data_IF_966853201457
#
_entry.id   IF_966853201457
#
_cell.length_a   1.000
_cell.length_b   1.000
_cell.length_c   1.000
_cell.angle_alpha   90.00
_cell.angle_beta   90.00
_cell.angle_gamma   90.00
#
_symmetry.space_group_name_H-M   'P 1'
#
loop_
_entity.id
_entity.type
_entity.pdbx_description
1 polymer ?
#
# COMPACT_ATOMS: atom_id res chain seq x y z
N UNK A 1 -4.88 -8.18 -23.24
CA UNK A 1 -5.15 -6.34 -22.57
C UNK A 1 -3.29 -6.98 -21.91
N UNK A 2 -2.70 -7.49 -23.10
CA UNK A 2 -1.49 -8.10 -22.66
C UNK A 2 -0.06 -7.44 -23.48
N UNK A 3 -0.98 -6.59 -24.69
CA UNK A 3 0.30 -5.94 -25.77
C UNK A 3 0.38 -4.74 -24.93
N UNK A 4 -0.44 -4.10 -24.49
CA UNK A 4 0.12 -2.47 -23.76
C UNK A 4 0.90 -2.36 -22.97
N UNK A 5 0.99 -3.49 -22.24
CA UNK A 5 1.97 -3.60 -21.16
C UNK A 5 3.23 -3.78 -21.80
N UNK A 6 3.10 -4.81 -22.92
CA UNK A 6 5.17 -5.09 -23.25
C UNK A 6 5.64 -3.64 -23.94
N UNK A 7 4.68 -3.26 -24.66
CA UNK A 7 5.02 -1.87 -25.54
C UNK A 7 5.58 -0.82 -24.27
N UNK A 8 5.14 -0.38 -22.99
CA UNK A 8 5.35 0.47 -21.93
C UNK A 8 7.11 -0.26 -21.20
N UNK A 9 7.36 -1.56 -21.74
CA UNK A 9 8.38 -1.90 -20.56
C UNK A 9 9.57 -1.96 -21.83
N UNK A 10 9.34 -1.53 -22.78
CA UNK A 10 10.68 -1.88 -23.71
C UNK A 10 10.81 -0.80 -24.18
N UNK A 11 10.70 0.97 -23.40
CA UNK A 11 11.58 2.35 -23.29
C UNK A 11 12.12 2.89 -21.93
N UNK A 12 12.99 1.36 -21.59
CA UNK A 12 13.28 1.57 -19.89
C UNK A 12 14.45 1.16 -20.08
N UNK A 13 14.99 2.09 -19.08
CA UNK A 13 17.14 1.84 -18.91
C UNK A 13 17.24 1.15 -17.35
N UNK A 14 18.09 0.53 -17.43
CA UNK A 14 18.54 -1.00 -16.63
C UNK A 14 18.62 0.00 -14.60
N UNK A 15 17.77 -0.32 -14.05
CA UNK A 15 17.82 -0.25 -12.68
C UNK A 15 17.81 -1.41 -11.79
N UNK A 16 18.55 -1.38 -10.83
CA UNK A 16 18.80 -2.77 -9.96
C UNK A 16 18.08 -1.83 -8.52
N UNK A 17 16.93 -3.04 -7.96
CA UNK A 17 17.14 -3.22 -6.83
C UNK A 17 18.68 -3.05 -6.09
N UNK A 18 18.94 -2.23 -4.79
CA UNK A 18 20.07 -2.64 -4.15
C UNK A 18 19.99 -3.29 -2.97
N UNK A 19 18.65 -2.81 -2.44
CA UNK A 19 18.10 -3.72 -1.37
C UNK A 19 16.85 -4.74 -1.36
N UNK A 20 17.05 -6.08 -1.20
CA UNK A 20 16.39 -6.80 -1.22
C UNK A 20 16.15 -7.64 0.62
N UNK A 21 15.25 -7.82 0.42
CA UNK A 21 14.56 -8.60 1.89
C UNK A 21 13.58 -9.53 2.27
N UNK A 22 13.87 -10.66 2.56
CA UNK A 22 12.80 -12.09 2.53
C UNK A 22 12.73 -12.35 4.11
N UNK A 23 11.76 -12.57 5.05
CA UNK A 23 11.90 -12.68 6.19
C UNK A 23 10.78 -13.62 7.02
N UNK A 24 11.01 -14.71 7.66
CA UNK A 24 9.97 -15.75 7.68
C UNK A 24 10.15 -16.11 9.28
N UNK A 25 8.89 -15.42 9.87
CA UNK A 25 9.05 -15.90 11.76
C UNK A 25 7.96 -16.84 11.73
N UNK A 26 6.98 -17.09 10.91
CA UNK A 26 6.32 -18.30 11.18
C UNK A 26 6.41 -19.62 9.97
N UNK A 27 7.64 -20.31 9.88
CA UNK A 27 7.42 -21.20 8.76
C UNK A 27 6.28 -21.84 8.52
N UNK A 28 5.02 -22.22 9.31
CA UNK A 28 3.74 -22.85 8.67
C UNK A 28 3.06 -22.01 7.93
N UNK A 29 3.17 -21.17 7.74
CA UNK A 29 2.32 -20.02 7.46
C UNK A 29 0.94 -19.78 8.34
N UNK A 30 0.74 -20.34 9.47
CA UNK A 30 -0.64 -19.88 9.93
C UNK A 30 -0.59 -18.48 10.74
N UNK A 31 0.55 -17.48 10.72
CA UNK A 31 0.62 -16.18 11.25
C UNK A 31 0.29 -15.43 10.01
N UNK A 32 -0.88 -14.92 9.83
CA UNK A 32 -0.72 -13.82 8.58
C UNK A 32 0.17 -12.78 8.57
N UNK A 33 1.05 -12.59 9.49
CA UNK A 33 2.12 -11.77 9.52
C UNK A 33 3.54 -12.41 9.27
N UNK A 34 3.59 -13.77 9.23
CA UNK A 34 4.29 -14.57 9.75
C UNK A 34 5.21 -15.03 8.57
N UNK A 35 5.02 -13.88 7.13
CA UNK A 35 6.07 -14.18 6.22
C UNK A 35 6.03 -12.53 5.69
N UNK A 36 7.25 -11.82 5.16
CA UNK A 36 7.36 -10.45 4.56
C UNK A 36 8.28 -10.42 3.33
N UNK A 37 7.79 -9.85 2.71
CA UNK A 37 9.47 -9.28 1.77
C UNK A 37 9.37 -7.67 1.44
N UNK A 38 10.63 -7.14 0.84
CA UNK A 38 10.86 -5.80 0.86
C UNK A 38 12.19 -5.74 -0.61
N UNK A 39 11.81 -4.24 -1.20
CA UNK A 39 12.88 -4.09 -1.88
C UNK A 39 12.98 -2.15 -1.81
N UNK A 40 14.02 -1.66 -1.89
CA UNK A 40 14.38 -0.36 -2.00
C UNK A 40 15.51 -0.36 -2.49
N UNK A 41 15.73 1.07 -3.51
CA UNK A 41 16.77 1.25 -4.59
C UNK A 41 17.09 2.87 -4.15
N UNK A 42 18.59 3.57 -3.58
CA UNK A 42 18.29 4.84 -4.50
C UNK A 42 18.22 4.97 -6.12
N UNK A 43 18.09 4.21 -6.79
CA UNK A 43 18.49 4.49 -8.40
C UNK A 43 16.98 4.83 -8.82
N UNK A 44 16.26 5.62 -9.99
CA UNK A 44 15.42 6.32 -10.80
C UNK A 44 15.11 4.60 -11.37
N UNK A 45 13.91 4.49 -11.85
CA UNK A 45 13.69 3.44 -12.10
C UNK A 45 12.77 2.15 -11.36
N UNK A 46 13.22 2.45 -10.09
CA UNK A 46 12.65 1.31 -8.90
C UNK A 46 11.47 0.42 -8.93
N UNK A 47 10.46 0.89 -9.77
CA UNK A 47 9.77 -0.04 -10.51
C UNK A 47 9.97 -1.12 -11.39
N UNK A 48 11.13 -1.34 -11.79
CA UNK A 48 11.78 -2.16 -12.35
C UNK A 48 12.62 -3.37 -11.48
N UNK A 49 12.33 -2.79 -9.72
CA UNK A 49 12.61 -3.89 -9.44
C UNK A 49 11.25 -4.90 -9.00
N UNK A 50 10.98 -6.10 -10.29
CA UNK A 50 10.00 -6.09 -10.24
C UNK A 50 10.27 -7.72 -9.05
N UNK A 51 9.22 -7.49 -7.79
CA UNK A 51 8.98 -8.36 -7.59
C UNK A 51 7.66 -8.28 -7.38
N UNK A 52 7.25 -10.42 -7.27
CA UNK A 52 5.83 -10.97 -7.52
C UNK A 52 5.45 -11.84 -6.34
N UNK A 53 3.96 -11.10 -6.20
CA UNK A 53 3.70 -12.69 -4.91
C UNK A 53 2.98 -13.37 -5.52
N UNK A 54 3.17 -14.52 -5.55
CA UNK A 54 1.86 -15.61 -5.91
C UNK A 54 1.09 -15.82 -4.56
N UNK A 55 -0.48 -15.30 -5.00
CA UNK A 55 -1.18 -15.14 -3.72
C UNK A 55 -1.46 -16.69 -3.38
N UNK A 56 -1.65 -17.21 -4.68
CA UNK A 56 -1.89 -19.17 -4.64
C UNK A 56 -0.65 -19.83 -4.05
N UNK A 57 0.49 -19.19 -4.59
CA UNK A 57 1.67 -20.00 -4.01
C UNK A 57 2.47 -20.08 -2.18
N UNK A 58 1.85 -18.39 -1.89
CA UNK A 58 2.28 -17.66 -0.83
C UNK A 58 4.12 -17.64 -1.44
N UNK A 59 4.20 -17.28 -2.01
CA UNK A 59 5.77 -16.95 -2.18
C UNK A 59 6.21 -15.32 -3.11
N UNK A 60 7.11 -14.88 -2.81
CA UNK A 60 7.91 -13.49 -3.43
C UNK A 60 8.74 -14.17 -4.55
N UNK A 61 8.70 -13.66 -4.68
CA UNK A 61 10.07 -13.88 -5.90
C UNK A 61 10.43 -11.96 -6.23
N UNK A 62 11.88 -11.82 -5.41
CA UNK A 62 12.08 -10.38 -5.49
C UNK A 62 13.25 -10.67 -6.69
N UNK A 63 13.80 -9.22 -7.62
CA UNK A 63 14.69 -9.02 -8.68
C UNK A 63 15.07 -7.90 -8.71
N UNK A 64 16.50 -7.96 -8.58
CA UNK A 64 17.21 -6.73 -9.46
C UNK A 64 18.82 -6.96 -9.68
N UNK A 65 19.05 -6.21 -10.21
CA UNK A 65 20.74 -6.53 -11.15
C UNK A 65 20.25 -5.41 -12.46
N UNK A 66 21.54 -6.26 -12.87
CA UNK A 66 22.00 -4.97 -14.22
C UNK A 66 21.28 -5.38 -15.44
N UNK A 67 20.48 -6.08 -15.46
CA UNK A 67 19.46 -6.77 -16.88
C UNK A 67 18.62 -6.05 -17.49
N UNK A 68 17.67 -5.95 -18.47
CA UNK A 68 17.19 -4.90 -19.34
C UNK A 68 15.93 -5.67 -18.42
N UNK A 69 14.52 -4.82 -18.43
CA UNK A 69 13.25 -4.75 -17.71
C UNK A 69 12.42 -6.18 -18.46
N UNK A 70 12.61 -6.54 -19.75
CA UNK A 70 12.42 -7.65 -20.00
C UNK A 70 12.81 -9.28 -19.91
N UNK A 71 14.07 -8.98 -19.50
CA UNK A 71 14.88 -10.44 -19.31
C UNK A 71 14.53 -10.75 -17.69
N UNK A 72 14.75 -9.43 -16.89
CA UNK A 72 14.29 -9.94 -15.81
C UNK A 72 12.75 -10.33 -15.37
N UNK A 73 11.89 -9.87 -15.93
CA UNK A 73 10.37 -10.65 -16.27
C UNK A 73 10.65 -12.03 -16.44
N UNK A 74 11.10 -12.41 -17.60
CA UNK A 74 11.54 -13.80 -17.84
C UNK A 74 11.45 -14.71 -16.52
N UNK A 75 13.00 -14.21 -16.29
CA UNK A 75 13.53 -14.92 -15.00
C UNK A 75 12.76 -14.75 -13.78
N UNK A 76 11.41 -14.34 -13.50
CA UNK A 76 10.81 -13.97 -12.47
C UNK A 76 9.56 -15.09 -13.35
N UNK A 77 9.12 -14.85 -14.32
CA UNK A 77 8.24 -15.67 -15.11
C UNK A 77 8.57 -17.56 -14.67
N UNK A 78 9.95 -17.53 -15.30
CA UNK A 78 10.67 -18.91 -15.28
C UNK A 78 10.32 -19.39 -13.85
N UNK A 79 10.88 -18.62 -12.75
CA UNK A 79 10.57 -18.77 -11.50
C UNK A 79 9.35 -19.20 -11.26
N UNK A 80 8.22 -18.36 -11.35
CA UNK A 80 7.14 -18.82 -10.91
C UNK A 80 6.24 -20.21 -11.58
N UNK A 81 6.97 -20.51 -12.84
CA UNK A 81 6.35 -21.20 -13.40
C UNK A 81 6.76 -22.36 -13.10
N UNK A 82 8.31 -22.47 -12.70
CA UNK A 82 8.78 -23.83 -12.12
C UNK A 82 8.07 -24.23 -10.64
N UNK A 83 7.82 -23.21 -10.08
CA UNK A 83 7.36 -23.46 -8.59
C UNK A 83 5.59 -24.00 -8.75
N UNK A 84 4.99 -23.21 -10.34
CA UNK A 84 3.55 -23.82 -10.67
C UNK A 84 3.34 -25.40 -10.49
N UNK A 85 4.53 -25.92 -11.33
CA UNK A 85 5.37 -27.04 -11.68
C UNK A 85 5.74 -27.81 -10.96
N UNK A 86 5.31 -27.88 -9.11
CA UNK A 86 5.71 -27.91 -8.17
C UNK A 86 7.12 -28.60 -8.02
N UNK A 87 7.83 -27.67 -8.73
CA UNK A 87 9.76 -27.66 -8.43
C UNK A 87 9.49 -27.46 -6.61
N UNK A 88 10.67 -27.37 -6.60
CA UNK A 88 11.43 -26.29 -5.30
C UNK A 88 12.01 -25.33 -5.35
N UNK A 89 12.41 -24.76 -4.48
CA UNK A 89 12.36 -23.32 -4.19
C UNK A 89 13.73 -23.01 -5.16
N UNK A 90 14.76 -23.98 -4.78
CA UNK A 90 15.81 -23.87 -5.35
C UNK A 90 16.03 -24.22 -6.99
N UNK A 91 15.32 -24.91 -7.77
CA UNK A 91 15.35 -25.34 -8.87
C UNK A 91 14.29 -24.40 -9.37
N UNK A 92 13.26 -23.48 -8.82
CA UNK A 92 12.60 -22.20 -9.23
C UNK A 92 13.43 -21.31 -9.53
N UNK A 93 14.14 -20.89 -8.46
CA UNK A 93 15.57 -19.94 -8.26
C UNK A 93 16.39 -20.53 -9.89
N UNK A 94 16.46 -21.64 -9.78
CA UNK A 94 17.87 -21.83 -11.29
C UNK A 94 17.19 -21.59 -12.45
N UNK A 95 15.76 -21.96 -12.94
CA UNK A 95 15.38 -21.70 -13.89
C UNK A 95 15.06 -20.13 -14.20
N UNK A 96 14.88 -19.64 -12.71
CA UNK A 96 14.93 -17.37 -13.01
C UNK A 96 16.78 -17.23 -13.66
N UNK A 97 17.43 -17.46 -12.73
CA UNK A 97 18.90 -17.23 -13.20
C UNK A 97 18.86 -17.36 -14.29
N UNK A 98 19.15 -18.67 -15.24
CA UNK A 98 19.06 -19.22 -16.52
C UNK A 98 18.70 -18.00 -17.62
N UNK A 99 17.67 -17.31 -16.97
CA UNK A 99 17.11 -16.22 -18.16
C UNK A 99 18.50 -14.87 -17.75
N UNK A 100 18.43 -14.69 -16.20
CA UNK A 100 18.87 -13.51 -16.33
C UNK A 100 20.09 -13.70 -15.12
N UNK A 101 21.27 -14.29 -15.89
CA UNK A 101 22.55 -14.78 -14.72
C UNK A 101 23.16 -13.24 -13.89
N UNK A 102 23.11 -12.10 -14.80
CA UNK A 102 23.59 -11.02 -13.84
C UNK A 102 22.87 -10.31 -13.03
N UNK A 103 21.19 -10.98 -12.97
CA UNK A 103 20.02 -10.37 -11.75
C UNK A 103 20.65 -11.06 -10.56
N UNK A 104 20.17 -10.82 -9.90
CA UNK A 104 19.74 -11.81 -8.74
C UNK A 104 18.40 -11.74 -8.50
N UNK A 105 18.07 -13.15 -8.13
CA UNK A 105 16.62 -13.39 -7.44
C UNK A 105 16.82 -13.75 -6.50
N UNK A 106 15.99 -13.15 -5.37
CA UNK A 106 15.21 -13.71 -4.31
C UNK A 106 14.36 -14.69 -3.86
N UNK A 107 14.03 -15.53 -3.89
CA UNK A 107 12.08 -16.28 -3.51
C UNK A 107 12.53 -16.97 -2.13
N UNK A 108 11.25 -17.02 -1.75
CA UNK A 108 11.07 -17.12 -0.34
C UNK A 108 9.30 -16.82 -0.27
N UNK A 109 8.88 -18.60 0.88
CA UNK A 109 7.54 -18.02 1.51
C UNK A 109 7.81 -19.47 2.70
N UNK A 110 6.42 -19.07 3.13
CA UNK A 110 6.09 -20.04 4.64
C UNK A 110 6.23 -21.47 4.11
N UNK A 111 6.49 -22.50 4.57
CA UNK A 111 6.61 -23.87 3.74
C UNK A 111 7.34 -24.53 2.57
N UNK A 112 7.78 -23.21 1.91
CA UNK A 112 8.99 -23.67 0.94
C UNK A 112 10.14 -23.07 1.75
N UNK A 113 10.45 -22.32 2.39
CA UNK A 113 12.08 -21.78 2.35
C UNK A 113 12.38 -20.48 1.75
N UNK A 114 13.82 -20.80 1.60
CA UNK A 114 14.16 -19.33 0.91
C UNK A 114 15.51 -19.81 0.26
N UNK A 115 15.60 -19.31 -1.20
CA UNK A 115 16.58 -19.59 -2.43
C UNK A 115 17.23 -17.69 -2.65
N UNK A 116 18.23 -17.90 -2.75
CA UNK A 116 18.92 -16.72 -3.37
C UNK A 116 20.07 -17.04 -4.62
N UNK A 117 19.84 -16.48 -6.03
CA UNK A 117 21.25 -17.29 -6.99
C UNK A 117 21.59 -15.87 -7.75
N UNK A 118 22.34 -15.88 -8.58
CA UNK A 118 22.73 -14.41 -9.32
C UNK A 118 23.48 -13.85 -8.79
N UNK A 119 23.81 -12.36 -9.48
CA UNK A 119 24.50 -11.82 -8.36
C UNK A 119 23.94 -10.96 -6.99
N UNK A 120 24.50 -11.61 -6.22
CA UNK A 120 24.27 -10.87 -4.48
C UNK A 120 25.32 -10.71 -3.92
N UNK A 121 24.79 -9.70 -2.30
CA UNK A 121 25.42 -9.95 -1.85
C UNK A 121 24.61 -9.77 -0.53
N UNK A 122 24.66 -10.43 0.51
CA UNK A 122 23.65 -11.40 1.36
C UNK A 122 24.28 -11.65 3.12
N UNK A 123 23.35 -11.23 3.62
CA UNK A 123 23.51 -11.91 4.90
C UNK A 123 22.15 -12.97 5.32
N UNK A 124 22.28 -13.93 5.63
CA UNK A 124 21.54 -14.77 5.99
C UNK A 124 21.84 -15.23 7.92
N UNK A 125 20.44 -14.94 8.18
CA UNK A 125 19.98 -14.66 9.39
C UNK A 125 19.13 -16.51 9.93
N UNK A 126 19.39 -17.50 10.24
CA UNK A 126 18.71 -18.72 11.07
C UNK A 126 18.16 -18.29 12.06
N UNK A 127 17.79 -18.51 12.75
CA UNK A 127 16.80 -18.34 14.40
C UNK A 127 16.07 -19.73 14.58
N UNK A 128 17.17 -20.66 15.52
CA UNK A 128 16.77 -21.96 16.14
C UNK A 128 16.96 -21.88 18.12
N UNK A 129 15.78 -21.45 18.49
CA UNK A 129 15.12 -21.12 19.60
C UNK A 129 15.73 -20.12 20.21
N UNK A 130 16.89 -20.00 21.30
CA UNK A 130 16.96 -18.55 21.30
C UNK A 130 18.64 -18.20 20.55
N UNK A 131 19.15 -18.90 19.89
CA UNK A 131 20.12 -18.98 18.89
C UNK A 131 20.10 -18.20 17.57
N UNK A 132 21.21 -17.30 17.06
CA UNK A 132 20.98 -16.59 15.91
C UNK A 132 22.58 -17.40 15.61
N UNK A 133 21.86 -17.76 14.07
CA UNK A 133 23.28 -17.77 13.81
C UNK A 133 22.95 -16.86 12.32
N UNK A 134 24.16 -16.16 11.78
CA UNK A 134 24.30 -15.01 10.62
C UNK A 134 25.43 -15.92 9.98
N UNK A 135 25.12 -15.91 8.65
CA UNK A 135 26.23 -15.97 7.33
C UNK A 135 26.35 -14.94 6.28
N UNK A 136 27.28 -14.54 5.70
CA UNK A 136 27.54 -13.94 4.44
C UNK A 136 27.94 -14.45 3.18
N UNK A 137 27.46 -14.23 2.46
CA UNK A 137 27.38 -15.19 1.18
C UNK A 137 27.70 -13.67 0.30
N UNK A 138 28.46 -13.66 -1.05
CA UNK A 138 28.69 -13.10 -2.06
C UNK A 138 28.65 -14.12 -3.02
N UNK A 139 28.17 -13.28 -4.18
CA UNK A 139 28.37 -13.77 -5.78
C UNK A 139 28.31 -12.73 -6.91
N UNK A 140 28.75 -12.67 -8.06
CA UNK A 140 29.23 -11.69 -8.97
C UNK A 140 27.84 -11.90 -10.37
N UNK A 141 27.64 -13.76 -9.86
CA UNK A 141 26.63 -13.82 -10.76
C UNK A 141 26.68 -15.54 -11.02
N UNK A 142 26.36 -16.22 -11.74
CA UNK A 142 26.23 -17.42 -12.06
C UNK A 142 25.27 -18.33 -11.34
N UNK A 143 25.43 -20.15 -11.18
CA UNK A 143 24.55 -21.10 -10.82
C UNK A 143 24.57 -21.08 -9.79
N UNK A 144 25.58 -20.30 -8.65
CA UNK A 144 25.61 -20.56 -7.24
C UNK A 144 24.60 -19.88 -6.42
N UNK A 145 24.10 -21.13 -5.72
CA UNK A 145 22.41 -20.78 -5.17
C UNK A 145 23.05 -20.95 -3.47
N UNK A 146 22.17 -20.01 -3.02
CA UNK A 146 21.70 -20.11 -1.35
C UNK A 146 20.52 -20.64 -0.99
N UNK A 147 21.24 -22.05 -0.17
CA UNK A 147 19.64 -22.34 -0.06
C UNK A 147 19.06 -22.38 1.84
N UNK A 148 18.24 -21.87 1.80
CA UNK A 148 17.92 -21.80 3.45
C UNK A 148 16.20 -22.94 3.54
N UNK A 149 16.25 -23.99 4.11
CA UNK A 149 15.27 -25.48 3.78
C UNK A 149 14.12 -24.97 4.39
N UNK A 150 12.82 -25.03 4.11
CA UNK A 150 11.63 -25.31 4.64
C UNK A 150 11.83 -25.00 6.17
N UNK A 151 10.59 -25.30 7.15
CA UNK A 151 10.54 -24.98 8.93
C UNK A 151 11.49 -24.04 9.74
N UNK A 152 12.22 -23.16 8.77
CA UNK A 152 13.33 -22.52 9.56
C UNK A 152 12.67 -21.12 9.60
N UNK A 153 12.74 -20.44 11.01
CA UNK A 153 12.74 -18.55 11.30
C UNK A 153 14.05 -18.52 10.30
N UNK A 154 13.64 -17.50 9.58
CA UNK A 154 15.07 -16.77 8.63
C UNK A 154 14.72 -15.60 8.48
N UNK A 155 15.74 -15.16 8.28
CA UNK A 155 15.82 -13.68 7.09
C UNK A 155 16.82 -13.39 6.21
N UNK A 156 16.21 -13.09 5.07
CA UNK A 156 17.82 -13.03 4.04
C UNK A 156 17.50 -11.69 3.43
N UNK A 157 18.87 -10.82 3.85
CA UNK A 157 19.11 -9.39 3.61
C UNK A 157 19.95 -9.17 2.41
N UNK A 158 20.06 -8.80 1.17
CA UNK A 158 20.49 -8.12 0.31
C UNK A 158 20.94 -6.63 0.44
N UNK A 159 22.12 -6.18 0.32
CA UNK A 159 22.06 -5.02 0.04
C UNK A 159 23.61 -4.60 -0.39
N UNK A 160 23.15 -3.81 -1.53
CA UNK A 160 24.90 -2.94 -2.22
C UNK A 160 24.11 -1.50 -2.09
N UNK A 161 25.33 -0.46 -2.22
CA UNK A 161 24.53 0.72 -2.67
C UNK A 161 25.19 1.09 -4.06
N UNK A 162 23.95 1.86 -4.18
CA UNK A 162 24.10 2.15 -6.01
C UNK A 162 25.07 3.57 -6.22
N UNK A 163 26.48 3.32 -7.04
CA UNK A 163 26.66 4.40 -7.55
C UNK A 163 26.19 6.10 -7.50
N UNK A 164 26.92 6.80 -6.80
CA UNK A 164 26.15 8.49 -6.30
C UNK A 164 25.49 8.48 -5.43
N UNK A 165 24.94 7.25 -4.65
CA UNK A 165 24.42 7.27 -3.41
C UNK A 165 25.93 8.69 -2.26
N UNK A 166 25.10 9.23 -1.42
CA UNK A 166 26.05 10.34 -0.45
C UNK A 166 26.63 8.97 0.47
N UNK A 167 25.96 7.97 0.46
CA UNK A 167 26.92 7.15 2.18
C UNK A 167 27.01 5.75 1.43
N UNK A 168 27.70 6.05 -0.10
CA UNK A 168 28.84 4.98 -0.62
C UNK A 168 29.32 3.81 0.18
N UNK A 169 29.54 3.16 0.64
CA UNK A 169 30.64 2.14 1.06
C UNK A 169 30.01 1.62 2.50
N UNK A 170 28.50 2.38 2.88
CA UNK A 170 28.42 1.48 3.85
C UNK A 170 27.92 0.35 3.58
N UNK A 171 27.29 0.00 2.84
CA UNK A 171 26.51 -1.23 2.41
C UNK A 171 26.84 -2.62 3.25
N UNK A 172 28.12 -3.40 3.16
CA UNK A 172 28.53 -4.14 4.16
C UNK A 172 27.78 -3.75 5.70
N UNK A 173 28.41 -3.01 5.95
CA UNK A 173 27.97 -2.69 7.51
C UNK A 173 26.66 -2.98 7.88
N UNK A 174 26.25 -2.20 6.97
CA UNK A 174 24.73 -1.83 7.32
C UNK A 174 23.45 -3.12 7.22
N UNK A 175 23.99 -3.58 6.12
CA UNK A 175 23.57 -5.16 5.98
C UNK A 175 23.91 -6.36 7.48
N UNK A 176 24.83 -6.06 7.82
CA UNK A 176 25.06 -6.95 9.17
C UNK A 176 24.49 -6.47 10.27
N UNK A 177 24.34 -5.28 10.62
CA UNK A 177 23.77 -5.09 11.84
C UNK A 177 22.21 -5.14 11.27
N UNK A 178 21.58 -4.61 10.27
CA UNK A 178 20.15 -5.12 9.99
C UNK A 178 19.96 -6.80 10.32
N UNK A 179 20.87 -7.74 10.00
CA UNK A 179 21.09 -9.21 10.25
C UNK A 179 20.81 -9.34 11.57
N UNK A 180 22.04 -8.25 12.08
CA UNK A 180 22.10 -8.93 13.94
C UNK A 180 20.35 -8.52 14.21
N UNK A 181 19.52 -7.57 13.97
CA UNK A 181 18.47 -7.05 14.28
C UNK A 181 17.13 -7.74 13.76
N UNK A 182 17.33 -8.50 12.71
CA UNK A 182 16.34 -9.52 11.58
C UNK A 182 16.53 -10.69 12.97
N UNK A 183 17.37 -10.64 13.13
CA UNK A 183 17.68 -12.04 14.21
C UNK A 183 17.24 -11.96 15.69
N UNK A 184 17.23 -10.92 16.38
CA UNK A 184 16.86 -10.54 17.60
C UNK A 184 15.42 -10.89 17.33
N UNK A 185 14.78 -9.55 16.42
CA UNK A 185 13.74 -9.71 16.10
C UNK A 185 12.81 -11.04 15.98
N UNK A 186 13.40 -11.48 15.49
CA UNK A 186 12.52 -13.01 14.73
C UNK A 186 12.49 -13.86 16.00
N UNK A 187 13.92 -13.89 16.87
CA UNK A 187 13.87 -14.88 18.23
C UNK A 187 12.68 -14.02 19.03
N UNK A 188 12.48 -12.86 19.06
CA UNK A 188 11.96 -12.00 20.08
C UNK A 188 10.61 -12.45 20.15
N UNK A 189 10.21 -12.93 18.81
CA UNK A 189 8.42 -13.10 18.33
C UNK A 189 7.64 -11.93 17.61
N UNK A 190 8.72 -10.80 17.25
CA UNK A 190 8.45 -9.91 16.17
C UNK A 190 7.65 -10.44 14.96
N UNK A 191 5.86 -10.12 14.61
CA UNK A 191 5.78 -10.54 12.98
C UNK A 191 6.62 -10.07 11.84
N UNK A 192 6.62 -10.71 10.85
CA UNK A 192 7.54 -10.11 9.79
C UNK A 192 7.55 -8.77 8.95
N UNK A 193 6.12 -8.78 9.02
CA UNK A 193 5.87 -7.30 8.67
C UNK A 193 6.06 -6.12 9.10
N UNK A 194 6.36 -6.11 10.82
CA UNK A 194 7.39 -5.15 11.52
C UNK A 194 8.92 -5.25 11.03
N UNK A 195 9.18 -6.38 11.31
CA UNK A 195 10.74 -6.85 10.86
C UNK A 195 11.07 -6.21 9.37
N UNK A 196 10.48 -6.48 8.68
CA UNK A 196 11.01 -5.62 7.05
C UNK A 196 10.46 -4.54 7.03
N UNK A 197 9.35 -4.21 8.24
CA UNK A 197 9.71 -1.86 7.62
C UNK A 197 10.45 -1.55 8.47
N UNK A 198 11.00 -1.88 9.88
CA UNK A 198 11.45 -1.74 10.77
C UNK A 198 13.30 -1.67 10.53
N UNK A 199 13.22 -3.13 9.33
CA UNK A 199 15.28 -2.51 8.62
C UNK A 199 14.85 -1.72 7.32
N UNK A 200 13.49 -1.53 6.61
CA UNK A 200 13.25 -0.99 5.55
C UNK A 200 13.96 0.55 6.06
N UNK A 201 13.07 1.20 7.49
CA UNK A 201 13.52 2.16 7.83
C UNK A 201 15.07 2.46 8.24
N UNK A 202 15.47 1.55 8.77
CA UNK A 202 17.22 1.67 9.13
C UNK A 202 17.83 1.39 7.81
N UNK A 203 18.07 0.66 6.97
CA UNK A 203 18.95 0.65 5.72
C UNK A 203 18.58 1.81 5.35
N UNK A 204 17.46 2.80 5.24
CA UNK A 204 17.07 4.14 4.48
C UNK A 204 18.26 5.20 4.89
N UNK A 205 17.83 5.07 6.42
CA UNK A 205 18.68 5.99 7.37
C UNK A 205 20.20 5.66 7.35
N UNK A 206 20.43 4.83 6.84
CA UNK A 206 21.80 3.61 7.49
C UNK A 206 22.94 3.98 5.80
N UNK A 207 22.31 3.12 5.38
CA UNK A 207 22.88 3.03 4.10
C UNK A 207 22.52 3.80 2.72
N UNK A 208 21.51 4.73 2.86
CA UNK A 208 21.07 5.85 2.10
C UNK A 208 20.12 5.56 0.99
N UNK A 209 20.27 3.78 0.89
CA UNK A 209 19.08 3.17 0.08
C UNK A 209 17.79 2.91 0.46
N UNK A 210 17.40 4.40 0.21
CA UNK A 210 15.99 4.58 0.83
C UNK A 210 14.76 4.94 -0.05
N UNK A 211 14.92 4.86 -1.01
CA UNK A 211 13.64 5.00 -1.99
C UNK A 211 12.70 3.08 -1.61
N UNK A 212 11.90 3.45 -1.15
CA UNK A 212 11.16 1.91 -1.63
C UNK A 212 10.29 1.68 -2.98
N UNK A 213 10.50 0.67 -2.69
CA UNK A 213 10.08 0.15 -4.64
C UNK A 213 8.51 -0.79 -3.91
N UNK A 214 8.58 -0.95 -2.56
CA UNK A 214 6.91 -1.94 -1.95
C UNK A 214 7.65 -2.68 -1.34
N UNK A 215 6.60 -3.43 -0.33
CA UNK A 215 6.67 -4.31 0.79
C UNK A 215 5.18 -4.98 0.67
N UNK A 216 5.60 -6.43 1.28
CA UNK A 216 4.20 -7.73 0.40
C UNK A 216 4.53 -8.44 1.68
N UNK A 217 3.27 -8.73 2.13
CA UNK A 217 3.13 -9.93 3.29
C UNK A 217 2.99 -10.93 2.43
N UNK A 218 3.39 -11.72 2.30
CA UNK A 218 3.80 -13.09 1.92
C UNK A 218 2.50 -13.96 2.15
N UNK A 219 2.44 -14.32 3.23
CA UNK A 219 1.55 -14.98 3.80
C UNK A 219 0.02 -14.38 3.67
N UNK A 220 -0.38 -13.41 3.93
CA UNK A 220 -1.83 -12.67 3.53
C UNK A 220 -1.93 -12.38 2.26
N UNK A 221 -1.00 -12.39 1.17
CA UNK A 221 -0.50 -11.87 -0.33
C UNK A 221 -1.11 -10.03 -0.49
N UNK A 222 -1.11 -9.07 1.32
CA UNK A 222 -0.77 -8.18 0.90
C UNK A 222 0.20 -7.23 0.43
N UNK A 223 0.24 -6.14 -0.12
CA UNK A 223 1.22 -5.10 -0.63
C UNK A 223 1.08 -3.96 -0.66
N UNK A 224 2.01 -3.39 -0.58
CA UNK A 224 1.30 -1.77 -0.27
C UNK A 224 1.10 -0.80 -1.43
N UNK A 225 0.40 -1.78 -2.61
CA UNK A 225 0.00 -1.31 -4.06
C UNK A 225 0.29 0.08 -4.46
N UNK A 226 -0.37 0.86 -4.83
CA UNK A 226 0.39 2.12 -5.77
C UNK A 226 0.39 3.13 -4.81
N UNK A 227 0.14 3.21 -3.43
CA UNK A 227 0.43 4.09 -2.50
C UNK A 227 2.54 4.28 -2.97
N UNK A 228 3.36 3.77 -2.68
CA UNK A 228 4.47 4.45 -2.68
C UNK A 228 5.18 4.69 -4.59
N UNK A 229 4.49 4.71 -5.49
CA UNK A 229 4.32 4.44 -6.80
C UNK A 229 4.60 6.12 -7.17
N UNK A 230 5.53 6.32 -7.75
CA UNK A 230 5.93 7.36 -8.35
C UNK A 230 4.87 8.18 -9.47
N UNK A 231 4.38 9.53 -9.55
CA UNK A 231 3.60 9.73 -10.39
C UNK A 231 4.01 9.56 -11.69
N UNK A 232 5.32 9.88 -12.03
CA UNK A 232 5.64 9.61 -12.81
C UNK A 232 7.28 8.58 -13.51
N UNK A 233 7.04 7.67 -14.79
CA UNK A 233 7.42 6.63 -14.76
C UNK A 233 8.99 7.18 -14.73
N UNK A 234 10.14 6.53 -14.54
CA UNK A 234 11.57 6.42 -13.99
C UNK A 234 11.66 7.77 -13.30
N UNK A 235 10.83 8.14 -12.53
CA UNK A 235 11.27 9.07 -11.05
C UNK A 235 11.62 7.68 -9.84
N UNK A 236 12.37 8.84 -8.76
CA UNK A 236 13.02 7.75 -7.46
C UNK A 236 11.64 7.73 -7.05
N UNK A 237 11.19 6.42 -5.77
CA UNK A 237 9.65 6.27 -5.34
C UNK A 237 10.12 7.38 -4.22
N UNK A 238 9.53 6.58 -3.23
CA UNK A 238 9.25 7.50 -1.83
C UNK A 238 10.13 7.44 -0.98
N UNK A 239 10.71 8.36 -0.47
CA UNK A 239 11.88 8.18 0.55
C UNK A 239 11.58 7.48 1.89
N UNK A 240 12.32 6.39 2.61
CA UNK A 240 11.37 5.62 3.52
C UNK A 240 11.85 6.51 4.93
N UNK A 241 13.06 7.14 4.70
CA UNK A 241 13.41 8.23 6.17
C UNK A 241 12.82 9.21 6.12
N UNK A 242 12.16 9.54 5.65
CA UNK A 242 11.07 11.16 5.24
C UNK A 242 9.80 10.72 6.26
N UNK A 243 9.39 11.68 6.54
CA UNK A 243 7.87 12.20 7.25
C UNK A 243 7.25 12.06 6.06
N UNK A 244 6.15 11.03 6.31
CA UNK A 244 5.18 11.17 5.31
C UNK A 244 3.98 11.75 5.54
N UNK A 245 3.43 11.86 6.95
CA UNK A 245 2.04 11.74 7.44
C UNK A 245 2.36 12.80 8.74
N UNK A 246 0.98 13.44 9.16
CA UNK A 246 0.88 13.46 10.24
C UNK A 246 -0.53 12.97 10.28
N UNK A 247 -0.85 12.13 11.70
CA UNK A 247 -2.26 11.25 12.25
C UNK A 247 -2.69 11.94 13.52
N UNK A 248 -3.91 12.35 13.94
CA UNK A 248 -4.17 12.14 14.92
C UNK A 248 -4.29 11.27 15.73
N UNK A 249 -4.10 10.35 16.68
CA UNK A 249 -4.36 9.42 17.38
C UNK A 249 -5.73 9.33 17.99
N UNK A 250 -6.70 10.35 18.53
CA UNK A 250 -7.79 9.85 18.88
C UNK A 250 -9.04 10.19 17.67
N UNK A 251 -8.73 10.91 17.12
CA UNK A 251 -9.73 10.56 15.92
C UNK A 251 -9.59 10.42 14.66
N UNK A 252 -8.61 9.92 14.51
CA UNK A 252 -8.12 9.50 12.90
C UNK A 252 -7.80 10.78 11.73
N UNK A 253 -8.01 11.51 11.78
CA UNK A 253 -7.85 12.98 11.36
C UNK A 253 -6.08 12.95 10.71
N UNK A 254 -6.44 12.72 9.66
CA UNK A 254 -4.42 12.74 8.68
C UNK A 254 -3.94 14.00 7.58
N UNK A 255 -3.12 14.08 7.48
CA UNK A 255 -3.20 15.14 6.56
C UNK A 255 -1.32 14.51 5.95
N UNK A 256 -0.92 14.80 4.75
CA UNK A 256 0.06 14.08 4.08
C UNK A 256 1.45 15.17 4.08
N UNK A 257 2.59 15.10 4.01
CA UNK A 257 3.58 16.25 3.89
C UNK A 257 3.17 16.79 2.27
N UNK A 258 3.80 17.98 1.65
CA UNK A 258 4.12 18.89 2.71
C UNK A 258 2.95 19.69 3.15
N UNK A 259 1.80 19.50 3.36
CA UNK A 259 0.62 20.59 3.54
C UNK A 259 0.42 19.56 5.29
N UNK A 260 1.23 18.72 5.72
CA UNK A 260 1.33 18.31 7.39
C UNK A 260 2.17 19.13 7.83
N UNK A 261 3.48 20.12 7.23
CA UNK A 261 4.10 21.24 8.15
C UNK A 261 3.13 22.16 9.02
N UNK A 262 1.86 22.42 8.24
CA UNK A 262 1.37 23.66 8.53
C UNK A 262 0.51 23.52 9.62
N UNK A 263 0.56 21.71 10.17
CA UNK A 263 -0.30 21.72 11.23
C UNK A 263 0.48 20.80 12.51
N UNK A 264 0.28 21.47 13.65
CA UNK A 264 1.18 21.19 14.87
C UNK A 264 0.02 20.57 15.70
N UNK A 265 -1.11 20.80 14.97
CA UNK A 265 -2.46 19.84 16.25
C UNK A 265 -3.68 19.29 15.10
N UNK A 266 -4.84 18.83 15.78
CA UNK A 266 -5.55 18.23 14.78
C UNK A 266 -6.75 19.53 14.74
N UNK A 267 -7.52 19.78 13.81
CA UNK A 267 -7.96 20.76 13.38
C UNK A 267 -9.45 20.48 14.05
N UNK A 268 -9.69 19.28 13.82
CA UNK A 268 -10.73 18.48 14.83
C UNK A 268 -11.32 18.52 15.83
N UNK A 269 -10.15 18.09 16.73
CA UNK A 269 -10.24 17.45 18.06
C UNK A 269 -9.16 18.59 19.21
N UNK A 270 -7.91 19.40 18.20
CA UNK A 270 -7.29 20.48 18.72
C UNK A 270 -6.28 18.92 19.57
N UNK A 271 -6.37 17.92 19.44
CA UNK A 271 -4.96 16.53 19.84
C UNK A 271 -3.70 16.75 19.04
N UNK A 272 -2.53 16.66 19.90
CA UNK A 272 -1.44 16.74 19.32
C UNK A 272 -1.33 15.56 18.15
N UNK A 273 -0.60 15.77 17.57
CA UNK A 273 -0.36 15.29 15.65
C UNK A 273 0.90 14.47 15.90
N UNK A 274 0.85 12.41 15.74
CA UNK A 274 2.04 12.12 15.15
C UNK A 274 2.42 12.01 14.13
N UNK A 275 3.55 12.67 13.89
CA UNK A 275 4.50 12.22 12.78
C UNK A 275 4.74 10.36 12.29
N UNK A 276 4.50 10.36 11.18
CA UNK A 276 4.84 8.62 10.71
C UNK A 276 5.56 8.75 9.69
N UNK A 277 6.49 8.25 9.39
CA UNK A 277 7.22 7.94 8.60
C UNK A 277 6.81 6.98 7.23
N UNK A 278 7.35 6.91 6.18
CA UNK A 278 6.86 6.09 4.95
C UNK A 278 7.09 4.48 5.43
N UNK A 279 8.05 3.97 6.16
CA UNK A 279 8.16 2.22 6.48
C UNK A 279 6.97 2.17 7.44
N UNK A 280 6.39 3.00 8.37
CA UNK A 280 5.46 3.09 9.14
C UNK A 280 3.92 2.74 8.76
N UNK A 281 4.08 3.20 7.69
CA UNK A 281 2.62 3.46 6.50
C UNK A 281 2.77 2.04 6.30
N UNK A 282 3.94 1.60 5.36
CA UNK A 282 3.82 0.51 4.32
C UNK A 282 3.66 -0.93 5.59
N UNK A 283 4.23 -0.70 7.08
CA UNK A 283 3.40 -1.62 8.09
C UNK A 283 1.98 -1.78 7.91
N UNK A 284 1.71 -0.82 8.29
CA UNK A 284 0.01 -0.98 8.54
C UNK A 284 -0.71 -1.46 7.28
N UNK A 285 0.24 -1.08 6.06
CA UNK A 285 -0.90 -1.34 4.81
C UNK A 285 -0.72 -3.26 4.77
N UNK A 286 0.72 -3.78 5.43
CA UNK A 286 0.70 -5.19 4.84
C UNK A 286 0.39 -6.15 6.14
N UNK A 287 0.19 -5.33 7.38
CA UNK A 287 0.00 -5.97 8.63
C UNK A 287 -1.87 -6.79 8.86
N UNK A 288 -1.68 -7.91 9.02
CA UNK A 288 -2.88 -8.19 8.91
C UNK A 288 -3.66 -7.79 10.64
N UNK A 289 -4.68 -7.56 10.75
CA UNK A 289 -5.40 -7.08 12.21
C UNK A 289 -6.44 -7.79 12.20
N UNK A 290 -6.72 -7.91 13.51
CA UNK A 290 -8.09 -8.79 13.39
C UNK A 290 -9.35 -8.47 13.62
N UNK A 291 -8.99 -7.28 13.93
CA UNK A 291 -10.26 -5.93 14.57
C UNK A 291 -9.86 -4.83 13.69
N UNK A 292 -9.54 -4.78 13.00
CA UNK A 292 -9.53 -3.49 11.63
C UNK A 292 -9.28 -4.08 10.41
N UNK A 293 -10.33 -4.12 9.48
CA UNK A 293 -10.25 -4.83 8.15
C UNK A 293 -9.22 -3.85 6.99
N UNK A 294 -8.60 -3.96 6.21
CA UNK A 294 -7.62 -3.09 5.19
C UNK A 294 -9.02 -2.62 4.32
N UNK A 295 -9.50 -2.04 3.92
CA UNK A 295 -10.16 -1.48 2.89
C UNK A 295 -9.49 -0.54 1.73
N UNK A 296 -9.62 -1.17 0.63
CA UNK A 296 -9.24 -0.67 -0.72
C UNK A 296 -9.62 -0.22 -1.71
N UNK A 297 -9.79 1.25 -1.87
CA UNK A 297 -11.00 1.95 -3.09
C UNK A 297 -10.17 2.54 -3.93
N UNK A 298 -10.86 1.56 -5.05
CA UNK A 298 -9.86 2.29 -6.68
C UNK A 298 -11.37 2.73 -7.54
N UNK A 299 -10.59 3.95 -8.05
CA UNK A 299 -11.61 4.30 -9.26
C UNK A 299 -12.02 5.70 -8.93
N UNK A 300 -11.24 6.35 -7.48
CA UNK A 300 -12.02 7.66 -6.72
C UNK A 300 -10.21 8.76 -6.76
N UNK A 301 -10.81 9.54 -7.12
CA UNK A 301 -10.21 11.17 -7.51
C UNK A 301 -10.16 11.86 -6.03
N UNK A 302 -11.66 12.16 -5.49
CA UNK A 302 -11.58 12.57 -4.32
C UNK A 302 -10.82 12.27 -2.61
N UNK A 303 -9.59 12.57 -2.16
CA UNK A 303 -9.12 12.10 -1.26
C UNK A 303 -10.48 11.58 0.23
N UNK A 304 -11.08 12.67 0.25
CA UNK A 304 -12.81 13.00 1.03
C UNK A 304 -13.35 11.46 0.70
N UNK A 305 -14.09 11.37 -0.26
CA UNK A 305 -14.86 10.46 -0.51
C UNK A 305 -14.25 8.81 -0.20
N UNK A 306 -12.78 8.72 -0.87
CA UNK A 306 -12.27 7.46 -0.28
C UNK A 306 -12.17 7.08 1.14
N UNK A 307 -11.99 8.09 1.79
CA UNK A 307 -11.48 8.39 3.28
C UNK A 307 -13.29 8.07 4.27
N UNK A 308 -14.21 8.80 3.41
CA UNK A 308 -15.85 8.66 4.26
C UNK A 308 -15.98 6.99 3.59
N UNK A 309 -15.82 5.96 2.45
CA UNK A 309 -16.16 4.88 1.84
C UNK A 309 -15.21 4.03 3.14
N UNK A 310 -14.06 4.13 3.35
CA UNK A 310 -13.17 3.63 4.39
C UNK A 310 -13.59 3.02 5.53
N UNK A 311 -14.17 4.56 5.96
CA UNK A 311 -15.11 4.50 7.59
C UNK A 311 -16.27 3.64 7.69
N UNK A 312 -16.80 4.23 6.58
CA UNK A 312 -18.62 3.39 6.28
C UNK A 312 -18.20 1.42 6.30
N UNK A 313 -17.02 1.25 5.02
CA UNK A 313 -16.87 -0.54 5.60
C UNK A 313 -16.28 -0.82 6.54
N UNK A 314 -15.37 -0.10 7.39
CA UNK A 314 -14.55 0.00 8.41
C UNK A 314 -15.65 -0.75 9.78
N UNK A 315 -16.71 0.18 10.02
CA UNK A 315 -17.96 0.12 10.50
C UNK A 315 -19.08 -0.84 10.45
N UNK A 316 -19.19 -1.49 9.39
CA UNK A 316 -19.81 -2.07 9.00
C UNK A 316 -19.22 -3.69 9.56
N UNK A 317 -18.17 -4.01 8.76
CA UNK A 317 -16.88 -4.96 9.46
C UNK A 317 -17.02 -4.98 11.32
N UNK A 318 -16.94 -4.01 11.75
CA UNK A 318 -16.95 -4.38 13.00
C UNK A 318 -18.41 -4.52 13.57
N UNK A 319 -19.33 -3.89 12.68
CA UNK A 319 -20.96 -4.46 12.82
C UNK A 319 -21.20 -5.77 12.85
N UNK A 320 -20.24 -6.63 11.95
CA UNK A 320 -20.21 -7.84 11.55
C UNK A 320 -20.71 -8.51 10.22
N UNK A 321 -20.88 -6.91 9.09
CA UNK A 321 -21.78 -6.72 8.21
C UNK A 321 -20.23 -7.30 7.31
N UNK A 322 -20.17 -7.82 6.97
CA UNK A 322 -18.80 -8.41 5.99
C UNK A 322 -18.71 -8.56 4.37
N UNK A 323 -20.28 -9.13 4.03
CA UNK A 323 -20.73 -9.86 3.03
C UNK A 323 -21.30 -8.65 1.53
N UNK A 324 -20.59 -9.16 0.35
CA UNK A 324 -20.26 -7.98 -0.67
C UNK A 324 -21.41 -7.36 -0.92
N UNK A 325 -22.54 -7.92 -0.39
CA UNK A 325 -24.09 -7.05 -0.64
C UNK A 325 -24.20 -6.00 0.15
N UNK A 326 -23.96 -6.67 1.46
CA UNK A 326 -23.94 -5.50 2.63
C UNK A 326 -23.51 -3.81 2.04
N UNK A 327 -22.06 -4.22 1.98
CA UNK A 327 -21.01 -3.21 1.54
C UNK A 327 -21.80 -2.61 0.83
N UNK A 328 -21.94 -2.88 -0.70
CA UNK A 328 -22.50 -2.31 -1.85
C UNK A 328 -23.66 -1.63 -1.45
N UNK A 329 -24.63 -2.04 -0.53
CA UNK A 329 -25.84 -0.97 -0.50
C UNK A 329 -25.38 -0.46 0.60
N UNK A 330 -24.49 -0.48 1.53
CA UNK A 330 -24.19 0.73 2.39
C UNK A 330 -23.42 2.11 1.47
N UNK A 331 -22.59 1.35 0.38
CA UNK A 331 -22.75 3.13 -0.69
C UNK A 331 -22.89 3.47 -1.61
N UNK A 332 -24.47 2.35 -2.20
CA UNK A 332 -25.69 2.92 -2.55
C UNK A 332 -25.75 4.08 -1.89
N UNK A 333 -25.97 3.54 -0.39
CA UNK A 333 -27.24 4.71 0.38
C UNK A 333 -26.06 5.42 0.36
N UNK A 334 -24.81 5.74 0.44
CA UNK A 334 -24.28 7.18 0.43
C UNK A 334 -24.55 7.79 -1.01
N UNK A 335 -24.25 7.14 -1.99
CA UNK A 335 -24.60 7.60 -3.55
C UNK A 335 -25.87 8.19 -3.55
N UNK A 336 -26.65 7.74 -3.05
CA UNK A 336 -28.62 7.88 -2.91
C UNK A 336 -28.84 9.47 -1.96
N UNK A 337 -28.19 9.44 -0.86
CA UNK A 337 -28.12 10.35 0.12
C UNK A 337 -27.35 11.27 -0.29
N UNK A 338 -26.26 11.11 -1.51
CA UNK A 338 -25.64 12.33 -1.57
C UNK A 338 -24.56 12.95 -0.71
N UNK A 339 -23.84 11.84 -0.06
CA UNK A 339 -22.28 12.29 0.96
C UNK A 339 -21.47 11.65 -0.28
N UNK A 340 -21.38 11.19 -1.31
CA UNK A 340 -20.61 10.40 -2.52
C UNK A 340 -21.12 11.10 -3.40
N UNK A 341 -20.50 11.85 -4.67
CA UNK A 341 -21.27 12.73 -5.78
C UNK A 341 -20.21 12.23 -6.83
N UNK A 342 -20.86 11.75 -7.94
CA UNK A 342 -19.74 11.40 -9.30
C UNK A 342 -19.61 10.45 -9.54
N UNK A 343 -20.46 9.42 -9.12
CA UNK A 343 -19.93 7.71 -9.01
C UNK A 343 -21.28 7.16 -9.90
N UNK A 344 -20.87 5.66 -10.54
CA UNK A 344 -22.34 4.90 -10.42
C UNK A 344 -22.68 4.28 -9.09
N UNK A 345 -23.44 3.94 -9.58
CA UNK A 345 -23.84 2.62 -7.97
C UNK A 345 -23.05 1.27 -8.02
N UNK A 346 -22.78 0.92 -6.86
CA UNK A 346 -21.51 -0.49 -7.26
C UNK A 346 -22.47 -1.80 -6.87
N UNK A 347 -22.14 -2.70 -7.49
CA UNK A 347 -22.76 -4.28 -7.56
C UNK A 347 -22.10 -4.85 -6.14
N UNK A 348 -22.32 -6.05 -5.92
CA UNK A 348 -21.36 -6.95 -5.17
C UNK A 348 -20.33 -7.20 -5.90
N UNK A 349 -20.49 -7.63 -6.79
CA UNK A 349 -18.97 -7.71 -8.22
C UNK A 349 -17.65 -6.85 -7.86
N UNK A 350 -18.16 -5.53 -7.79
CA UNK A 350 -17.62 -4.37 -7.61
C UNK A 350 -16.78 -4.90 -5.90
N UNK A 351 -17.39 -5.07 -5.46
CA UNK A 351 -16.55 -5.51 -3.68
C UNK A 351 -15.57 -6.88 -3.67
N UNK A 352 -14.76 -7.08 -3.51
CA UNK A 352 -14.17 -8.03 -3.57
C UNK A 352 -13.68 -8.04 -2.22
N UNK A 353 -14.12 -9.35 -1.17
CA UNK A 353 -13.54 -9.51 0.27
C UNK A 353 -12.86 -10.37 0.11
N UNK A 354 -11.57 -10.50 0.76
CA UNK A 354 -10.21 -11.75 1.12
C UNK A 354 -10.30 -11.91 2.61
N UNK A 355 -10.93 -13.19 3.25
CA UNK A 355 -11.28 -13.00 4.86
C UNK A 355 -9.79 -13.15 5.39
N UNK A 356 -9.05 -14.12 4.71
CA UNK A 356 -7.48 -14.44 5.29
C UNK A 356 -6.68 -13.19 5.47
N UNK A 357 -7.01 -11.64 4.81
CA UNK A 357 -6.42 -11.17 5.14
C UNK A 357 -6.97 -9.71 5.39
N UNK A 358 -8.33 -9.97 5.62
CA UNK A 358 -9.06 -9.05 6.66
C UNK A 358 -8.94 -7.84 5.23
N UNK A 359 -8.81 -8.22 4.10
CA UNK A 359 -9.43 -7.44 2.96
C UNK A 359 -10.38 -6.95 2.15
N UNK A 360 -10.72 -5.70 1.95
CA UNK A 360 -11.94 -5.35 1.58
C UNK A 360 -11.40 -4.45 0.37
N UNK A 361 -11.67 -4.86 -1.10
CA UNK A 361 -11.52 -3.86 -2.52
C UNK A 361 -12.78 -3.82 -3.00
N UNK A 362 -12.59 -2.13 -3.28
CA UNK A 362 -13.83 -1.10 -3.89
C UNK A 362 -13.36 -0.66 -4.71
N UNK A 363 -14.39 -1.62 -6.41
CA UNK A 363 -13.83 -0.98 -7.55
C UNK A 363 -15.01 0.26 -7.99
N UNK A 364 -14.86 1.63 -7.60
CA UNK A 364 -15.73 2.27 -7.63
C UNK A 364 -15.23 2.81 -9.20
N UNK A 365 -16.61 3.24 -9.96
CA UNK A 365 -17.03 3.99 -11.49
C UNK A 365 -17.01 5.33 -11.38
N UNK A 366 -16.54 6.54 -11.79
CA UNK A 366 -16.63 7.76 -12.25
C UNK A 366 -17.93 7.90 -13.42
N UNK A 367 -18.55 8.69 -13.14
CA UNK A 367 -19.99 8.46 -14.37
C UNK A 367 -19.18 9.63 -15.06
N UNK A 368 -19.79 9.24 -16.38
CA UNK A 368 -19.40 9.76 -17.63
C UNK A 368 -19.69 11.27 -17.47
N UNK A 369 -18.74 12.45 -18.04
CA UNK A 369 -18.89 13.60 -17.88
C UNK A 369 -20.22 14.37 -18.95
N UNK A 370 -21.06 14.94 -17.89
CA UNK A 370 -21.94 15.33 -18.17
C UNK A 370 -23.56 14.55 -17.97
N UNK A 371 -23.23 13.43 -17.23
CA UNK A 371 -24.66 12.62 -16.67
C UNK A 371 -25.03 13.27 -15.31
N UNK A 372 -26.20 13.51 -15.19
CA UNK A 372 -26.98 13.94 -13.96
C UNK A 372 -27.38 13.08 -13.76
N UNK A 373 -27.48 12.97 -12.09
CA UNK A 373 -27.91 11.88 -10.78
C UNK A 373 -29.04 11.34 -11.11
N UNK A 374 -28.88 10.16 -10.37
CA UNK A 374 -30.30 9.47 -10.13
C UNK A 374 -31.01 10.51 -9.64
N UNK A 375 -32.59 10.89 -9.48
CA UNK A 375 -33.51 11.76 -9.00
C UNK A 375 -33.61 11.77 -7.42
N UNK A 376 -33.50 12.93 -6.33
CA UNK A 376 -33.96 12.88 -4.78
C UNK A 376 -34.49 11.68 -4.57
N UNK A 377 -34.29 10.33 -4.00
CA UNK A 377 -35.56 10.08 -2.95
C UNK A 377 -35.00 10.88 -1.44
N UNK A 378 -35.37 12.17 -1.74
CA UNK A 378 -36.07 13.09 -0.16
C UNK A 378 -37.01 12.44 0.05
N UNK A 379 -36.82 12.74 1.56
CA UNK A 379 -38.39 12.24 2.42
C UNK A 379 -39.59 13.18 2.54
N UNK A 380 -39.36 14.42 2.06
CA UNK A 380 -39.78 15.21 1.37
C UNK A 380 -40.09 15.52 -0.39
N UNK A 381 -40.96 15.42 -0.67
CA UNK A 381 -41.43 15.42 -2.33
C UNK A 381 -41.33 16.73 -2.63
N UNK A 382 -40.86 16.98 -4.14
CA UNK A 382 -40.65 17.98 -4.79
C UNK A 382 -41.70 18.97 -4.46
N UNK A 383 -42.63 18.48 -4.36
CA UNK A 383 -44.31 19.18 -3.99
C UNK A 383 -44.18 20.19 -3.11
N UNK A 384 -44.06 19.28 -1.84
CA UNK A 384 -44.08 19.83 -0.80
C UNK A 384 -42.54 21.06 -0.94
N UNK A 385 -41.60 20.29 -1.33
CA UNK A 385 -40.53 21.76 -1.09
C UNK A 385 -40.80 23.21 -2.12
N UNK A 386 -41.92 22.65 -3.43
CA UNK A 386 -42.31 24.16 -4.29
C UNK A 386 -43.44 24.62 -3.10
N UNK A 387 -44.15 24.21 -2.33
CA UNK A 387 -45.10 24.15 -1.58
C UNK A 387 -44.54 25.84 -0.34
N UNK A 388 -43.49 25.06 0.52
CA UNK A 388 -42.92 25.69 1.42
C UNK A 388 -42.41 26.72 0.74
N UNK A 389 -41.38 27.20 -0.77
CA UNK A 389 -40.47 27.98 -1.56
C UNK A 389 -42.02 29.24 -1.60
N UNK A 390 -43.45 28.54 -1.76
CA UNK A 390 -44.27 29.12 -2.42
C UNK A 390 -44.77 30.55 -1.05
N UNK A 391 -44.94 29.59 0.02
CA UNK A 391 -45.20 30.02 1.70
C UNK A 391 -44.19 31.07 1.80
N UNK A 392 -42.65 30.89 1.49
CA UNK A 392 -41.66 31.99 2.22
C UNK A 392 -41.62 32.99 0.91
N UNK A 393 -41.97 32.70 0.11
CA UNK A 393 -42.11 34.06 -0.98
C UNK A 393 -43.49 34.92 -0.75
N UNK A 394 -44.80 34.32 0.21
CA UNK A 394 -45.28 34.63 0.39
C UNK A 394 -45.78 35.99 1.68
N UNK A 395 -44.59 35.23 2.38
CA UNK A 395 -44.14 36.12 3.48
C UNK A 395 -43.41 37.36 3.12
N UNK A 396 -42.55 36.90 2.34
CA UNK A 396 -41.51 38.34 1.83
C UNK A 396 -42.68 39.04 1.52
N UNK A 397 -43.48 38.82 0.09
CA UNK A 397 -44.55 39.84 -0.08
C UNK A 397 -45.25 40.68 0.53
N UNK A 398 -45.65 40.09 2.30
CA UNK A 398 -46.51 40.86 2.62
C UNK A 398 -45.76 41.74 3.72
N UNK A 399 -44.33 41.41 4.07
CA UNK A 399 -43.62 41.95 4.73
C UNK A 399 -43.28 42.93 4.20
N UNK A 400 -42.76 43.46 2.93
CA UNK A 400 -42.62 45.01 2.09
C UNK A 400 -44.03 45.32 1.30
N UNK A 401 -45.19 45.16 1.40
CA UNK A 401 -46.04 45.48 1.39
C UNK A 401 -46.29 46.66 2.70
N UNK A 402 -46.37 45.67 3.97
CA UNK A 402 -46.31 46.36 4.97
C UNK A 402 -45.25 47.62 5.20
N UNK A 403 -44.17 47.67 4.60
CA UNK A 403 -43.29 48.27 4.67
C UNK A 403 -43.43 49.42 4.05
N UNK A 404 -44.04 49.25 3.04
CA UNK A 404 -44.46 50.07 1.83
C UNK A 404 -45.54 51.17 2.70
N UNK A 405 -46.39 50.58 3.40
CA UNK A 405 -47.92 50.83 4.19
C UNK A 405 -47.08 51.74 4.78
N UNK A 406 -46.05 51.41 6.22
CA UNK A 406 -45.59 52.42 7.09
C UNK A 406 -44.77 53.31 7.01
N UNK A 407 -44.07 53.28 5.39
CA UNK A 407 -43.83 54.64 4.92
C UNK A 407 -44.46 55.41 4.75
N UNK A 408 -45.70 55.11 3.70
CA UNK A 408 -46.60 55.78 3.29
C UNK A 408 -47.40 56.64 4.21
N UNK A 409 -47.77 56.19 5.28
CA UNK A 409 -48.12 56.59 6.69
C UNK A 409 -47.30 57.65 7.42
N UNK A 410 -45.86 57.12 7.55
CA UNK A 410 -44.68 58.10 8.22
C UNK A 410 -44.89 59.30 6.94
N UNK A 411 -45.25 59.49 5.91
CA UNK A 411 -44.91 60.27 4.42
C UNK A 411 -45.95 61.56 5.18
N UNK A 412 -47.18 61.07 5.11
CA UNK A 412 -48.37 61.92 5.36
C UNK A 412 -48.14 62.28 6.87
N UNK A 413 -47.91 61.69 7.72
CA UNK A 413 -47.52 62.34 9.05
C UNK A 413 -46.53 63.24 8.96
N UNK A 414 -45.62 63.47 8.39
CA UNK A 414 -44.35 64.78 7.95
C UNK A 414 -45.22 65.30 7.24
N UNK A 415 -46.19 65.14 7.02
CA UNK A 415 -46.64 67.13 5.71
C UNK A 415 -48.09 67.76 6.72
N UNK A 416 -47.97 67.25 7.91
CA UNK A 416 -49.14 67.57 9.07
C UNK A 416 -48.17 68.31 9.77
#
# INVERSE_FOLDING_TARGET
MLIPLIALLALVSGASATFNMIVITDPSGKDPNGAAAASMSFAPNMFQSTFLVSKKLHVAVLAGGLSKGTARLEAILACIRALELGEDIESAVRAGISRSPTDRLLVGGPGKGVAVGGSYDIAVVIVKGNKIIIKQYHSSGGPNIVRIPKNVKCAVIHLRNTPGNPMYGTATKVRIEAAIMAGRMIRDGLPATEIVTRIMGYVAKKSGEKYGGGVVNITAGLSTGDTFVPPKLNARGIPMDTAYRKVCPKCGWSVAYPAASKYSRCPVCGSSLRTEYAWQVARDMITVRKDQPIVRVYGIKSVYDKVSIVETVQTLVQAGKKQPEDIARAIDSDIDNNTLLGYDYILPGDVKVEPEANLITIYMRPLPEGYKKPPLKTPISPETLHSLGLISSAVGVALIVLGGIRELVNRRLRAW
#
